data_IF_761150527260
#
_entry.id   IF_761150527260
#
_cell.length_a   1.000
_cell.length_b   1.000
_cell.length_c   1.000
_cell.angle_alpha   90.00
_cell.angle_beta   90.00
_cell.angle_gamma   90.00
#
_symmetry.space_group_name_H-M   'P 1'
#
loop_
_entity.id
_entity.type
_entity.pdbx_description
1 polymer ?
#
# COMPACT_ATOMS: atom_id res chain seq x y z
N UNK A 1 -15.32 -10.71 -21.20
CA UNK A 1 -14.36 -10.50 -19.97
C UNK A 1 -14.21 -8.75 -19.25
N UNK A 2 -13.96 -8.03 -20.56
CA UNK A 2 -13.54 -6.69 -20.26
C UNK A 2 -15.42 -5.90 -19.47
N UNK A 3 -16.26 -6.23 -20.42
CA UNK A 3 -17.81 -6.02 -19.64
C UNK A 3 -18.08 -6.68 -18.95
N UNK A 4 -17.63 -7.66 -18.13
CA UNK A 4 -17.85 -8.81 -16.98
C UNK A 4 -17.75 -7.52 -15.75
N UNK A 5 -16.06 -7.31 -16.03
CA UNK A 5 -15.54 -6.59 -14.87
C UNK A 5 -15.64 -5.22 -15.23
N UNK A 6 -16.25 -4.42 -15.83
CA UNK A 6 -17.18 -2.70 -15.71
C UNK A 6 -18.50 -3.35 -15.11
N UNK A 7 -19.48 -3.99 -15.00
CA UNK A 7 -20.55 -4.41 -14.72
C UNK A 7 -19.82 -4.75 -12.73
N UNK A 8 -18.70 -5.70 -12.50
CA UNK A 8 -18.68 -6.24 -11.32
C UNK A 8 -17.91 -4.44 -10.52
N UNK A 9 -17.35 -3.62 -11.20
CA UNK A 9 -17.25 -2.11 -10.89
C UNK A 9 -17.92 -2.23 -10.48
N UNK A 10 -19.10 -1.43 -11.17
CA UNK A 10 -20.61 -0.61 -11.06
C UNK A 10 -21.16 -1.16 -9.51
N UNK A 11 -21.58 -2.53 -9.66
CA UNK A 11 -22.39 -2.76 -8.48
C UNK A 11 -21.24 -2.65 -7.15
N UNK A 12 -19.92 -2.87 -7.30
CA UNK A 12 -18.79 -2.84 -6.20
C UNK A 12 -19.17 -0.94 -5.97
N UNK A 13 -18.91 -0.38 -6.63
CA UNK A 13 -19.57 1.17 -6.02
C UNK A 13 -20.75 1.49 -5.72
N UNK A 14 -22.07 0.87 -6.77
CA UNK A 14 -23.15 1.31 -5.91
C UNK A 14 -22.97 0.79 -4.12
N UNK A 15 -22.90 -0.47 -3.78
CA UNK A 15 -22.61 -0.68 -2.96
C UNK A 15 -21.77 0.28 -1.52
N UNK A 16 -21.23 0.55 -1.73
CA UNK A 16 -20.17 1.36 -1.50
C UNK A 16 -20.80 2.45 -1.33
N UNK A 17 -20.98 3.40 -2.01
CA UNK A 17 -21.98 4.74 -2.15
C UNK A 17 -23.41 4.85 -0.93
N UNK A 18 -23.98 3.41 -1.01
CA UNK A 18 -24.96 3.18 -0.32
C UNK A 18 -24.46 3.09 0.78
N UNK A 19 -23.48 2.78 1.47
CA UNK A 19 -23.00 2.65 2.77
C UNK A 19 -22.27 4.21 2.88
N UNK A 20 -21.85 4.64 2.21
CA UNK A 20 -21.48 5.82 2.26
C UNK A 20 -22.45 7.20 2.44
N UNK A 21 -23.41 6.95 1.77
CA UNK A 21 -25.10 7.36 1.74
C UNK A 21 -25.45 7.99 3.52
N UNK A 22 -24.90 6.26 3.83
CA UNK A 22 -25.63 6.36 5.73
C UNK A 22 -24.95 6.69 6.54
N UNK A 23 -23.21 6.49 6.21
CA UNK A 23 -22.61 7.04 7.16
C UNK A 23 -21.29 7.53 5.83
N UNK A 24 -21.00 9.16 5.85
CA UNK A 24 -20.27 9.77 5.40
C UNK A 24 -19.17 9.58 5.66
N UNK A 25 -18.97 9.08 6.91
CA UNK A 25 -17.62 9.56 7.56
C UNK A 25 -16.90 8.10 7.66
N UNK A 26 -17.64 6.95 6.89
CA UNK A 26 -17.20 5.86 7.32
C UNK A 26 -15.85 5.20 6.93
N UNK A 27 -14.76 5.34 7.24
CA UNK A 27 -13.27 5.00 6.66
C UNK A 27 -12.85 3.95 6.39
N UNK A 28 -13.38 2.71 6.58
CA UNK A 28 -13.43 1.47 6.09
C UNK A 28 -13.80 1.20 4.47
N UNK A 29 -15.19 1.78 4.10
CA UNK A 29 -15.81 2.16 3.21
C UNK A 29 -15.17 3.39 2.10
N UNK A 30 -14.85 4.55 2.44
CA UNK A 30 -13.84 5.13 1.88
C UNK A 30 -12.50 4.61 1.63
N UNK A 31 -11.78 3.88 2.44
CA UNK A 31 -10.85 2.78 1.76
C UNK A 31 -10.97 2.15 0.68
N UNK A 32 -12.24 1.48 1.03
CA UNK A 32 -12.43 0.40 -0.28
C UNK A 32 -12.90 0.76 -1.32
N UNK A 33 -13.35 2.03 -1.48
CA UNK A 33 -13.66 2.79 -2.75
C UNK A 33 -12.61 2.97 -3.45
N UNK A 34 -11.42 4.04 -2.76
CA UNK A 34 -10.22 3.95 -2.48
C UNK A 34 -9.35 2.62 -3.80
N UNK A 35 -9.50 1.85 -3.18
CA UNK A 35 -9.06 0.51 -3.70
C UNK A 35 -9.79 0.09 -5.02
N UNK A 36 -10.97 0.38 -5.03
CA UNK A 36 -11.75 -0.03 -6.43
C UNK A 36 -11.53 0.63 -7.16
N UNK A 37 -11.57 2.29 -7.39
CA UNK A 37 -11.02 2.95 -7.77
C UNK A 37 -9.38 2.88 -8.62
N UNK A 38 -8.20 2.71 -7.72
CA UNK A 38 -7.15 2.73 -7.79
C UNK A 38 -7.15 1.18 -9.01
N UNK A 39 -7.80 0.33 -8.78
CA UNK A 39 -8.05 -0.80 -9.93
C UNK A 39 -8.77 -0.94 -11.47
N UNK A 40 -9.34 0.55 -11.00
CA UNK A 40 -10.09 0.55 -12.46
C UNK A 40 -9.05 1.51 -13.02
N UNK A 41 -7.96 2.21 -12.95
CA UNK A 41 -6.99 2.76 -13.30
C UNK A 41 -7.12 4.37 -12.78
N UNK A 42 -8.41 4.82 -11.69
CA UNK A 42 -8.80 5.97 -11.37
C UNK A 42 -7.95 6.42 -10.19
N UNK A 43 -6.37 6.74 -10.36
CA UNK A 43 -4.94 6.95 -9.32
C UNK A 43 -5.73 8.37 -8.67
N UNK A 44 -6.26 9.54 -9.33
CA UNK A 44 -6.09 10.53 -8.74
C UNK A 44 -7.47 10.28 -8.13
N UNK A 45 -8.52 9.62 -8.27
CA UNK A 45 -9.57 9.36 -7.33
C UNK A 45 -9.45 8.83 -6.00
N UNK A 46 -8.58 8.23 -6.49
CA UNK A 46 -8.01 7.51 -5.21
C UNK A 46 -7.17 7.67 -4.27
N UNK A 47 -6.50 8.45 -4.60
CA UNK A 47 -5.88 9.33 -3.93
C UNK A 47 -6.67 10.26 -2.76
N UNK A 48 -7.92 10.84 -3.95
CA UNK A 48 -8.85 11.90 -2.67
C UNK A 48 -9.08 10.98 -1.96
N UNK A 49 -9.67 9.69 -2.13
CA UNK A 49 -10.61 8.99 -0.92
C UNK A 49 -9.27 8.53 -0.17
N UNK A 50 -8.48 8.16 -0.17
CA UNK A 50 -7.26 8.26 0.79
C UNK A 50 -7.15 9.48 1.67
N UNK A 51 -6.54 10.43 0.86
CA UNK A 51 -6.36 11.75 1.60
C UNK A 51 -7.59 11.84 3.01
N UNK A 52 -8.68 12.07 1.74
CA UNK A 52 -9.66 12.26 3.07
C UNK A 52 -9.62 11.33 4.30
N UNK A 53 -9.40 10.32 4.19
CA UNK A 53 -9.71 8.80 5.36
C UNK A 53 -8.51 9.97 6.57
N UNK A 54 -7.03 10.36 6.12
CA UNK A 54 -6.27 10.73 6.71
C UNK A 54 -6.84 11.97 7.53
N UNK A 55 -7.34 12.56 6.83
CA UNK A 55 -7.76 13.87 7.34
C UNK A 55 -9.10 13.79 8.15
N UNK A 56 -9.78 12.98 7.99
CA UNK A 56 -11.06 12.60 8.96
C UNK A 56 -10.14 11.61 10.77
N UNK A 57 -9.30 11.16 9.93
CA UNK A 57 -8.73 10.11 11.09
C UNK A 57 -7.21 9.78 10.65
N UNK A 58 -6.55 11.02 11.52
CA UNK A 58 -4.93 11.14 11.40
C UNK A 58 -4.73 9.88 12.08
N UNK A 59 -4.88 8.98 12.98
CA UNK A 59 -4.29 7.51 13.15
C UNK A 59 -5.01 6.33 12.44
N UNK A 60 -5.21 6.85 11.12
CA UNK A 60 -5.68 5.56 10.44
C UNK A 60 -4.30 4.70 9.85
N UNK A 61 -3.51 3.93 10.57
CA UNK A 61 -2.17 3.61 9.69
C UNK A 61 -2.72 2.94 8.52
N UNK A 62 -3.70 2.16 8.15
CA UNK A 62 -4.27 1.57 6.56
C UNK A 62 -4.25 3.06 5.34
N UNK A 63 -5.02 3.70 5.93
CA UNK A 63 -4.92 5.16 5.25
C UNK A 63 -3.43 5.71 4.58
N UNK A 64 -2.71 5.80 5.42
CA UNK A 64 -1.09 6.03 4.72
C UNK A 64 -0.34 4.76 3.89
N UNK A 65 -0.94 3.47 4.25
CA UNK A 65 0.08 2.47 3.90
C UNK A 65 -0.65 2.61 2.48
N UNK A 66 -2.01 2.60 2.09
CA UNK A 66 -2.43 2.42 0.86
C UNK A 66 -2.33 4.04 -0.26
N UNK A 67 -2.05 5.09 0.65
CA UNK A 67 -1.47 6.32 0.13
C UNK A 67 -0.27 6.07 -0.68
N UNK A 68 0.46 5.76 0.31
CA UNK A 68 1.54 5.10 0.23
C UNK A 68 2.47 4.37 -1.44
N UNK A 69 1.22 3.12 -1.04
CA UNK A 69 1.41 1.94 -2.18
C UNK A 69 1.20 2.93 -3.32
N UNK A 70 -0.55 3.50 -3.70
CA UNK A 70 -0.32 4.38 -4.46
C UNK A 70 0.71 5.05 -5.12
N UNK A 71 1.46 5.80 -4.50
CA UNK A 71 2.57 6.82 -4.85
C UNK A 71 3.99 5.93 -5.23
N UNK A 72 3.77 4.92 -4.85
CA UNK A 72 4.66 3.82 -5.48
C UNK A 72 4.57 3.95 -7.09
N UNK A 73 3.17 3.36 -7.10
CA UNK A 73 3.10 3.18 -8.57
C UNK A 73 2.80 4.28 -9.40
N UNK A 74 2.69 5.50 -9.03
CA UNK A 74 2.69 7.30 -9.75
C UNK A 74 4.43 7.09 -9.91
N UNK A 75 5.66 6.69 -8.93
CA UNK A 75 6.81 6.53 -8.56
C UNK A 75 7.41 8.08 -7.99
N UNK A 76 6.61 8.49 -7.00
CA UNK A 76 6.76 9.74 -6.00
C UNK A 76 7.09 8.73 -4.93
N UNK A 77 8.36 8.16 -4.94
CA UNK A 77 9.12 7.03 -4.15
C UNK A 77 9.35 7.70 -2.66
N UNK A 78 9.93 9.41 -2.73
CA UNK A 78 10.23 9.52 -1.46
C UNK A 78 8.99 10.50 -0.71
N UNK A 79 7.93 10.47 -1.43
CA UNK A 79 6.82 10.45 -0.75
C UNK A 79 6.21 9.72 -0.23
N UNK A 80 6.25 8.32 -1.06
CA UNK A 80 5.75 7.33 -0.66
C UNK A 80 6.80 6.66 1.00
N UNK A 81 8.24 6.50 0.87
CA UNK A 81 8.74 6.30 2.38
C UNK A 81 8.25 7.38 3.35
N UNK A 82 7.88 8.19 3.21
CA UNK A 82 7.48 9.27 4.33
C UNK A 82 5.81 8.82 4.73
N UNK A 83 4.99 8.51 4.08
CA UNK A 83 4.01 7.79 4.51
C UNK A 83 3.71 6.68 4.90
N UNK A 84 4.60 5.40 4.47
CA UNK A 84 5.19 4.72 5.22
C UNK A 84 5.64 4.83 6.82
N UNK A 85 6.46 6.16 6.66
CA UNK A 85 7.01 6.18 8.28
C UNK A 85 5.58 6.69 9.31
N UNK A 86 4.97 7.39 9.04
CA UNK A 86 3.35 7.26 9.50
C UNK A 86 2.73 6.25 9.93
N UNK A 87 3.03 5.46 9.12
CA UNK A 87 1.85 4.46 9.27
C UNK A 87 2.95 2.98 10.33
N UNK A 88 3.92 3.67 10.27
CA UNK A 88 5.09 2.74 11.34
C UNK A 88 4.88 3.53 12.26
N UNK A 89 4.64 4.65 12.54
CA UNK A 89 5.21 5.40 13.78
C UNK A 89 3.21 5.14 14.33
N UNK A 90 2.76 5.25 14.04
CA UNK A 90 1.19 4.75 14.09
C UNK A 90 1.08 3.27 14.66
N UNK A 91 2.08 2.90 14.06
CA UNK A 91 2.13 0.95 14.30
C UNK A 91 2.96 0.29 14.20
N UNK A 92 3.81 0.51 15.06
CA UNK A 92 5.33 -0.13 15.06
C UNK A 92 5.53 -1.67 14.58
N UNK A 93 4.35 -2.65 15.01
CA UNK A 93 3.92 -4.18 14.31
C UNK A 93 3.31 -4.12 13.16
N UNK A 94 3.33 -3.15 12.35
CA UNK A 94 2.64 -3.08 11.02
C UNK A 94 3.64 -3.29 10.07
N UNK A 95 3.59 -5.07 10.11
CA UNK A 95 5.02 -5.52 9.16
C UNK A 95 4.70 -5.52 7.32
N UNK A 96 3.48 -4.86 6.58
CA UNK A 96 3.30 -4.55 5.42
C UNK A 96 3.25 -3.24 5.64
N UNK A 97 3.52 -2.42 5.87
CA UNK A 97 3.77 -1.21 6.12
C UNK A 97 5.87 -1.41 5.90
N UNK A 98 6.55 -2.02 6.67
CA UNK A 98 7.63 -2.04 6.34
C UNK A 98 7.93 -2.70 5.21
N UNK A 99 7.30 -3.53 4.79
CA UNK A 99 7.60 -4.06 3.53
C UNK A 99 7.27 -3.37 2.12
N UNK A 100 6.33 -2.65 2.10
CA UNK A 100 6.27 -1.55 1.33
C UNK A 100 7.24 -0.36 1.20
N UNK A 101 7.42 0.16 2.52
CA UNK A 101 8.34 0.96 2.76
C UNK A 101 9.83 0.45 1.91
N UNK A 102 10.09 -0.68 2.49
CA UNK A 102 11.60 -1.13 1.91
C UNK A 102 11.39 -1.51 0.44
N UNK A 103 9.93 -2.34 -0.31
CA UNK A 103 9.99 -1.62 -1.71
C UNK A 103 10.27 -0.50 -2.20
N UNK A 104 9.88 0.54 -2.07
CA UNK A 104 10.19 1.98 -2.08
C UNK A 104 11.53 2.55 -1.88
N UNK A 105 12.21 1.99 -0.59
CA UNK A 105 13.63 2.10 -0.74
C UNK A 105 14.50 1.79 -1.59
N UNK A 106 14.38 0.41 -2.25
CA UNK A 106 14.80 -0.50 -3.26
C UNK A 106 14.80 0.18 -4.39
N UNK A 107 13.54 0.87 -4.81
CA UNK A 107 13.09 1.50 -5.62
C UNK A 107 14.01 2.92 -6.16
N UNK A 108 13.92 3.30 -4.92
CA UNK A 108 14.73 5.05 -4.88
C UNK A 108 16.43 4.55 -4.56
N UNK A 109 17.16 3.47 -4.40
CA UNK A 109 18.06 3.26 -4.51
C UNK A 109 19.15 3.17 -3.17
N UNK A 110 18.32 3.04 -2.48
CA UNK A 110 18.52 2.62 -1.05
C UNK A 110 18.14 1.24 -0.47
N UNK A 111 19.52 0.33 -1.13
CA UNK A 111 19.45 -1.08 -0.73
C UNK A 111 19.78 -1.59 0.67
N UNK A 112 20.40 -0.56 1.80
CA UNK A 112 20.55 -1.25 3.31
C UNK A 112 19.57 -1.10 3.59
N UNK A 113 19.07 0.45 3.67
CA UNK A 113 17.03 0.58 4.25
C UNK A 113 16.06 -0.25 3.54
N UNK A 114 16.55 -0.87 2.68
CA UNK A 114 15.25 -1.75 2.18
C UNK A 114 15.46 -3.29 2.77
N UNK A 115 16.57 -3.80 2.78
CA UNK A 115 17.19 -5.00 3.66
C UNK A 115 16.53 -4.94 4.93
N UNK A 116 17.26 -4.12 5.62
CA UNK A 116 16.41 -3.79 7.12
C UNK A 116 15.08 -3.64 7.27
N UNK A 117 14.17 -3.24 6.41
CA UNK A 117 13.18 -2.97 6.70
C UNK A 117 12.63 -4.44 6.38
N UNK A 118 12.73 -5.27 5.31
CA UNK A 118 12.21 -6.53 5.03
C UNK A 118 12.51 -7.41 6.11
N UNK A 119 13.47 -7.22 6.93
CA UNK A 119 14.05 -8.60 8.03
C UNK A 119 12.88 -7.69 8.69
N UNK A 120 12.62 -6.65 9.53
CA UNK A 120 11.62 -6.26 10.40
C UNK A 120 10.03 -6.93 10.02
N UNK A 121 10.27 -6.75 8.54
CA UNK A 121 8.84 -6.98 8.05
C UNK A 121 8.57 -8.94 8.39
N UNK A 122 10.01 -9.54 7.69
CA UNK A 122 9.49 -11.33 8.19
C UNK A 122 9.57 -11.29 10.06
N UNK A 123 10.46 -10.43 10.62
CA UNK A 123 10.04 -10.55 12.16
C UNK A 123 8.65 -10.89 12.57
N UNK A 124 8.21 -9.44 12.05
CA UNK A 124 6.57 -9.29 12.14
C UNK A 124 5.67 -10.13 11.87
N UNK A 125 6.02 -10.90 10.38
CA UNK A 125 5.19 -11.61 9.46
C UNK A 125 6.12 -12.74 9.51
N UNK A 126 6.39 -13.85 9.56
CA UNK A 126 7.37 -14.78 9.11
C UNK A 126 6.84 -15.46 7.59
N UNK A 127 5.51 -15.81 7.69
CA UNK A 127 4.79 -16.22 6.47
C UNK A 127 4.91 -15.57 5.17
N UNK A 128 5.15 -14.43 5.44
CA UNK A 128 5.79 -13.78 3.52
C UNK A 128 7.05 -14.18 3.25
N UNK A 129 7.69 -14.64 3.65
CA UNK A 129 8.88 -15.27 3.32
C UNK A 129 9.07 -15.41 2.13
N UNK A 130 8.26 -16.29 1.47
CA UNK A 130 7.98 -16.99 0.17
C UNK A 130 7.90 -15.83 -1.13
N UNK A 131 6.85 -15.07 -0.55
CA UNK A 131 6.37 -13.90 -1.37
C UNK A 131 7.30 -12.28 -1.79
N UNK A 132 8.10 -12.14 -0.54
CA UNK A 132 9.13 -11.54 -0.58
C UNK A 132 10.22 -11.40 -1.45
N UNK A 133 10.82 -13.02 -1.14
CA UNK A 133 11.88 -13.88 -2.52
C UNK A 133 11.46 -13.22 -3.51
N UNK A 134 10.39 -13.50 -4.17
CA UNK A 134 9.67 -13.61 -5.25
C UNK A 134 9.76 -11.97 -6.10
N UNK A 135 8.94 -11.32 -5.07
CA UNK A 135 9.66 -9.47 -5.77
C UNK A 135 10.39 -9.24 -5.81
N UNK A 136 11.80 -9.40 -4.78
CA UNK A 136 12.83 -8.83 -4.90
C UNK A 136 14.08 -9.81 -5.65
N UNK A 137 13.88 -10.90 -6.28
CA UNK A 137 14.43 -11.21 -7.35
C UNK A 137 14.38 -10.63 -8.41
N UNK A 138 12.77 -10.00 -8.60
CA UNK A 138 12.34 -9.70 -9.92
C UNK A 138 12.67 -7.83 -9.97
N UNK A 139 13.33 -7.24 -8.83
CA UNK A 139 13.53 -5.57 -8.80
C UNK A 139 14.61 -5.23 -8.63
N UNK A 140 15.75 -6.48 -8.27
CA UNK A 140 17.12 -6.17 -8.20
C UNK A 140 17.75 -6.47 -9.38
N UNK A 141 18.90 -6.42 -10.04
CA UNK A 141 19.96 -6.70 -10.74
C UNK A 141 19.90 -8.18 -10.18
N UNK A 142 20.38 -9.27 -11.25
CA UNK A 142 20.13 -10.37 -11.27
C UNK A 142 21.35 -10.96 -10.37
N UNK A 143 22.36 -10.37 -9.98
CA UNK A 143 23.36 -10.95 -9.06
C UNK A 143 23.60 -10.89 -7.78
N UNK A 144 22.72 -9.42 -6.96
CA UNK A 144 22.63 -9.84 -5.11
C UNK A 144 21.47 -10.35 -4.87
N UNK A 145 21.28 -11.80 -4.77
CA UNK A 145 20.56 -12.09 -3.59
C UNK A 145 20.69 -11.39 -2.85
N UNK A 146 19.80 -10.92 -1.53
CA UNK A 146 19.80 -10.43 -0.15
C UNK A 146 21.03 -11.05 0.92
N UNK A 147 22.04 -10.50 1.03
CA UNK A 147 23.24 -11.78 1.42
C UNK A 147 22.48 -11.79 3.02
N UNK A 148 22.36 -12.81 3.61
CA UNK A 148 22.03 -13.18 4.82
C UNK A 148 20.62 -12.55 5.47
N UNK A 149 19.72 -12.70 4.79
CA UNK A 149 18.32 -13.05 5.15
C UNK A 149 17.53 -14.18 5.14
N UNK A 150 17.95 -15.08 4.31
CA UNK A 150 18.37 -16.68 4.47
C UNK A 150 19.22 -17.47 4.60
#
# INVERSE_FOLDING_TARGET
EALLNLKQYKEMMEDIDAVLAQNPEEETAMLLRGKVKESNGQGEEAEEDYKLVTEINPFNEQAYLYLGQLYINQKKLTEAIGLFDEAIELNPNFAEAYKERGRAKLLNGDKDGSVEDMKKSLELNPKEEAGLNGEFKNLGPKSEALPGIF
#
